data_IF_927346995406
#
_entry.id   IF_927346995406
#
_cell.length_a   1.000
_cell.length_b   1.000
_cell.length_c   1.000
_cell.angle_alpha   90.00
_cell.angle_beta   90.00
_cell.angle_gamma   90.00
#
_symmetry.space_group_name_H-M   'P 1'
#
loop_
_entity.id
_entity.type
_entity.pdbx_description
1 polymer ?
#
# COMPACT_ATOMS: atom_id res chain seq x y z
N UNK A 1 -17.95 4.14 3.87
CA UNK A 1 -17.33 3.20 4.53
C UNK A 1 -16.40 4.24 5.31
N UNK A 2 -16.21 3.93 6.64
CA UNK A 2 -15.65 4.73 7.53
C UNK A 2 -14.15 4.55 7.37
N UNK A 3 -13.46 5.85 6.53
CA UNK A 3 -11.93 5.43 6.68
C UNK A 3 -11.61 5.41 8.49
N UNK A 4 -11.22 4.56 9.03
CA UNK A 4 -10.02 4.52 10.18
C UNK A 4 -9.33 5.05 9.85
N UNK A 5 -9.45 6.35 10.74
CA UNK A 5 -8.44 7.32 10.94
C UNK A 5 -6.68 6.41 11.03
N UNK A 6 -5.51 6.58 10.17
CA UNK A 6 -4.69 5.43 10.16
C UNK A 6 -4.40 6.16 11.74
N UNK A 7 -4.14 4.96 12.67
CA UNK A 7 -3.11 5.74 13.92
C UNK A 7 -1.74 5.67 13.03
N UNK A 8 -1.35 6.87 12.29
CA UNK A 8 0.07 7.36 12.30
C UNK A 8 0.78 7.02 13.11
N UNK A 9 1.55 5.81 13.08
CA UNK A 9 2.92 5.08 14.20
C UNK A 9 3.45 6.45 14.25
N UNK A 10 4.04 7.52 14.78
CA UNK A 10 4.42 8.83 15.08
C UNK A 10 6.11 8.29 14.72
N UNK A 11 6.27 8.47 13.58
CA UNK A 11 7.92 7.91 12.75
C UNK A 11 8.65 9.16 12.23
N UNK A 12 9.66 9.13 12.73
CA UNK A 12 10.64 10.35 12.46
C UNK A 12 11.43 9.42 11.59
N UNK A 13 12.35 10.73 10.54
CA UNK A 13 13.46 10.29 10.03
C UNK A 13 14.47 11.19 10.53
N UNK A 14 15.53 10.08 10.95
CA UNK A 14 16.69 10.19 11.93
C UNK A 14 18.34 10.31 10.84
N UNK A 15 18.59 11.54 10.62
CA UNK A 15 19.61 11.38 9.04
C UNK A 15 21.33 11.42 9.73
N UNK A 16 21.98 11.09 9.48
CA UNK A 16 23.47 11.66 9.97
C UNK A 16 24.09 12.37 9.21
N UNK A 17 25.00 13.04 9.44
CA UNK A 17 26.23 14.15 9.17
C UNK A 17 26.87 13.87 9.48
N UNK A 18 27.99 14.39 8.33
CA UNK A 18 29.89 14.38 8.85
C UNK A 18 30.27 12.53 9.41
N UNK A 19 29.68 11.57 8.69
CA UNK A 19 30.11 10.47 8.72
C UNK A 19 28.82 9.60 9.09
N UNK A 20 29.01 7.90 9.20
CA UNK A 20 27.73 6.62 9.13
C UNK A 20 27.69 6.52 10.87
N UNK A 21 26.93 6.33 11.30
CA UNK A 21 26.71 5.15 12.36
C UNK A 21 25.57 3.86 11.86
N UNK A 22 26.12 2.66 12.66
CA UNK A 22 25.18 1.52 12.94
C UNK A 22 23.59 1.95 13.35
N UNK A 23 22.77 1.40 13.03
CA UNK A 23 21.47 1.14 13.97
C UNK A 23 21.57 1.13 15.26
N UNK A 24 22.19 -0.05 15.97
CA UNK A 24 22.64 0.11 17.08
C UNK A 24 23.02 1.26 18.14
N UNK A 25 24.06 1.86 17.28
CA UNK A 25 24.30 3.52 18.12
C UNK A 25 23.60 4.46 18.10
N UNK A 26 22.63 4.32 16.67
CA UNK A 26 21.31 5.49 16.79
C UNK A 26 20.69 4.73 17.60
N UNK A 27 19.86 3.61 18.31
CA UNK A 27 19.15 3.21 18.97
C UNK A 27 19.23 3.88 20.57
N UNK A 28 20.76 3.23 20.48
CA UNK A 28 21.27 3.77 22.17
C UNK A 28 21.63 4.97 22.15
N UNK A 29 21.73 5.97 21.40
CA UNK A 29 21.63 7.10 21.18
C UNK A 29 20.22 8.40 21.90
N UNK A 30 19.78 7.98 20.65
CA UNK A 30 18.02 7.89 21.30
C UNK A 30 17.48 7.40 22.33
N UNK A 31 17.83 6.21 22.77
CA UNK A 31 17.34 5.82 24.02
C UNK A 31 17.88 6.55 25.54
N UNK A 32 19.10 7.04 24.72
CA UNK A 32 19.47 7.88 26.14
C UNK A 32 19.44 9.49 25.89
N UNK A 33 19.13 9.92 25.29
CA UNK A 33 18.65 11.38 24.94
C UNK A 33 16.70 11.63 25.22
N UNK A 34 16.28 10.53 24.78
CA UNK A 34 15.00 10.30 24.69
C UNK A 34 14.36 10.03 25.53
N UNK A 35 14.12 8.31 25.46
CA UNK A 35 13.67 7.74 26.16
C UNK A 35 14.01 6.62 26.58
N UNK A 36 14.88 5.89 27.95
CA UNK A 36 15.21 4.41 27.69
C UNK A 36 14.34 3.35 28.15
N UNK A 37 13.71 3.79 28.81
CA UNK A 37 12.20 2.27 28.46
C UNK A 37 11.39 2.26 27.27
N UNK A 38 11.93 3.16 26.26
CA UNK A 38 10.95 2.85 24.87
C UNK A 38 12.32 1.86 23.94
N UNK A 39 11.87 0.61 23.42
CA UNK A 39 12.36 0.11 22.58
C UNK A 39 12.48 0.46 20.88
N UNK A 40 13.61 1.46 21.15
CA UNK A 40 14.21 1.85 19.59
C UNK A 40 14.22 1.16 18.97
N UNK A 41 13.38 0.89 17.39
CA UNK A 41 14.25 -0.18 16.54
C UNK A 41 14.38 1.38 15.04
N UNK A 42 15.71 1.62 14.82
CA UNK A 42 16.81 1.88 13.52
C UNK A 42 16.20 1.02 12.41
N UNK A 43 15.35 1.43 11.16
CA UNK A 43 15.22 0.70 10.43
C UNK A 43 16.33 1.90 8.48
N UNK A 44 16.97 0.80 8.30
CA UNK A 44 17.97 1.62 7.25
C UNK A 44 16.71 2.12 6.19
N UNK A 45 16.95 3.57 5.99
CA UNK A 45 16.17 3.98 4.86
C UNK A 45 16.71 4.19 3.34
N UNK A 46 17.18 5.06 4.06
CA UNK A 46 18.76 5.66 2.81
C UNK A 46 20.08 5.73 3.69
N UNK A 47 21.28 5.53 2.61
CA UNK A 47 22.84 6.01 3.13
C UNK A 47 22.09 7.14 4.59
N UNK A 48 22.96 6.78 5.55
CA UNK A 48 22.96 7.39 6.51
C UNK A 48 21.78 8.34 7.00
N UNK A 49 20.50 7.54 6.78
CA UNK A 49 19.06 7.55 7.36
C UNK A 49 18.32 6.62 7.82
N UNK A 50 18.00 6.66 8.99
CA UNK A 50 16.77 5.56 9.54
C UNK A 50 15.51 6.14 9.72
N UNK A 51 14.66 5.34 9.76
CA UNK A 51 13.02 5.49 10.01
C UNK A 51 13.24 4.81 11.81
N UNK A 52 12.47 5.59 12.39
CA UNK A 52 12.29 5.19 13.97
C UNK A 52 11.09 5.73 14.15
N UNK A 53 10.32 4.92 15.04
CA UNK A 53 9.15 5.11 15.57
C UNK A 53 9.31 5.50 17.05
N UNK A 54 8.51 6.52 17.47
CA UNK A 54 8.78 7.31 18.37
C UNK A 54 7.92 6.89 19.58
N UNK A 55 7.67 7.44 20.56
CA UNK A 55 6.43 6.11 21.50
C UNK A 55 5.09 6.99 21.67
N UNK A 56 5.29 8.76 21.32
CA UNK A 56 4.11 9.34 20.99
C UNK A 56 4.47 10.37 19.87
N UNK A 57 3.19 10.66 19.47
CA UNK A 57 3.54 11.79 18.52
C UNK A 57 4.15 13.92 19.08
N UNK A 58 3.72 13.76 20.36
CA UNK A 58 3.59 14.47 21.53
C UNK A 58 5.63 14.71 21.70
N UNK A 59 6.18 13.63 21.68
CA UNK A 59 7.55 13.34 21.81
C UNK A 59 8.13 13.77 20.55
N UNK A 60 7.57 13.29 19.22
CA UNK A 60 7.78 13.15 18.24
C UNK A 60 7.89 14.90 17.88
N UNK A 61 6.98 15.50 17.99
CA UNK A 61 6.79 16.79 18.14
C UNK A 61 7.49 17.60 18.62
N UNK A 62 8.01 17.32 19.84
CA UNK A 62 9.31 17.98 20.80
C UNK A 62 10.64 17.59 20.01
N UNK A 63 11.16 17.12 19.57
CA UNK A 63 12.01 16.51 18.54
C UNK A 63 12.01 16.67 17.07
N UNK A 64 10.94 17.32 16.54
CA UNK A 64 11.09 17.53 15.11
C UNK A 64 11.85 19.05 14.86
N UNK A 65 12.69 18.55 13.80
CA UNK A 65 13.56 19.43 13.44
C UNK A 65 15.04 19.92 14.68
N UNK A 66 14.99 19.20 15.27
CA UNK A 66 15.96 18.67 16.50
C UNK A 66 17.42 18.52 15.83
N UNK A 67 18.94 18.77 16.01
CA UNK A 67 19.79 18.31 15.92
C UNK A 67 20.87 18.25 17.33
N UNK A 68 21.11 16.98 17.25
CA UNK A 68 22.18 16.16 18.47
C UNK A 68 23.82 16.17 17.94
N UNK A 69 24.70 16.65 18.26
CA UNK A 69 25.85 16.37 18.03
C UNK A 69 26.43 15.21 19.19
N UNK A 70 27.17 14.38 18.45
CA UNK A 70 27.54 13.08 18.62
C UNK A 70 28.79 13.30 18.84
N UNK A 71 29.47 13.69 19.77
CA UNK A 71 31.01 13.98 20.11
C UNK A 71 31.46 12.80 20.17
N UNK A 72 31.44 12.17 20.56
CA UNK A 72 31.88 10.64 20.66
C UNK A 72 32.32 9.82 19.43
N UNK A 73 31.05 10.40 18.72
CA UNK A 73 31.16 9.90 16.85
C UNK A 73 31.93 10.59 16.35
N UNK A 74 32.00 11.95 16.21
CA UNK A 74 32.32 13.14 15.22
C UNK A 74 30.97 13.51 14.34
N UNK A 75 29.84 13.06 14.72
CA UNK A 75 28.86 13.50 13.52
C UNK A 75 27.65 14.25 14.20
N UNK A 76 26.80 14.69 13.01
CA UNK A 76 25.30 15.05 13.76
C UNK A 76 24.14 14.46 14.01
N UNK A 77 23.21 13.94 14.27
CA UNK A 77 22.10 13.16 14.05
C UNK A 77 20.84 14.55 14.06
N UNK A 78 20.26 14.48 13.17
CA UNK A 78 19.31 14.99 12.65
C UNK A 78 17.48 14.72 12.75
N UNK A 79 16.78 15.02 13.58
CA UNK A 79 15.41 14.33 13.73
C UNK A 79 14.05 15.06 13.01
N UNK A 80 13.30 14.64 12.18
CA UNK A 80 12.64 15.24 11.23
C UNK A 80 11.26 14.45 11.09
N UNK A 81 10.15 14.70 11.49
CA UNK A 81 8.88 14.45 11.40
C UNK A 81 9.06 13.40 9.98
N UNK A 82 8.55 12.11 9.91
CA UNK A 82 8.03 11.55 8.83
C UNK A 82 7.00 11.91 8.42
N UNK A 83 6.32 12.79 7.57
CA UNK A 83 5.31 13.10 7.23
C UNK A 83 5.26 12.06 5.78
N UNK A 84 4.26 11.13 6.15
CA UNK A 84 3.77 10.58 4.88
C UNK A 84 2.56 10.83 4.15
N UNK A 85 3.09 12.45 3.40
CA UNK A 85 2.38 12.79 2.86
C UNK A 85 0.64 13.45 3.09
N UNK A 86 0.47 14.22 3.48
CA UNK A 86 -0.54 15.12 3.66
C UNK A 86 -1.72 14.59 3.00
N UNK A 87 -2.89 14.12 4.00
CA UNK A 87 -4.06 14.13 3.19
C UNK A 87 -4.37 13.96 1.56
N UNK A 88 -3.66 12.61 1.08
CA UNK A 88 -3.15 12.31 -0.27
C UNK A 88 -4.82 12.94 -0.92
N UNK A 89 -4.51 13.33 -2.04
CA UNK A 89 -5.64 13.91 -2.78
C UNK A 89 -5.59 13.09 -3.63
N UNK A 90 -6.51 12.52 -4.01
CA UNK A 90 -6.82 11.64 -4.93
C UNK A 90 -6.21 12.15 -6.73
N UNK A 91 -5.50 11.96 -7.19
CA UNK A 91 -4.92 11.98 -8.65
C UNK A 91 -6.02 11.85 -9.69
N UNK A 92 -6.71 10.76 -9.74
CA UNK A 92 -7.58 10.79 -10.26
C UNK A 92 -9.29 9.96 -9.76
N UNK A 93 -10.04 10.02 -10.35
CA UNK A 93 -11.18 8.75 -10.67
C UNK A 93 -11.49 8.23 -12.13
N UNK A 94 -11.52 6.88 -11.64
CA UNK A 94 -11.80 5.51 -12.38
C UNK A 94 -12.71 5.11 -12.82
N UNK A 95 -12.95 4.54 -14.05
CA UNK A 95 -14.10 4.34 -14.76
C UNK A 95 -14.75 2.85 -14.13
N UNK A 96 -16.09 3.34 -13.53
CA UNK A 96 -16.81 2.10 -12.68
C UNK A 96 -17.61 1.26 -13.88
N UNK A 97 -17.21 0.00 -14.39
CA UNK A 97 -18.32 -0.61 -15.05
C UNK A 97 -18.36 -2.17 -14.78
N UNK A 98 -19.14 -2.70 -15.47
CA UNK A 98 -19.22 -4.05 -15.06
C UNK A 98 -19.19 -4.64 -16.32
N UNK A 99 -18.52 -5.72 -15.97
CA UNK A 99 -17.78 -6.80 -17.45
C UNK A 99 -18.23 -8.15 -16.95
N UNK A 100 -18.45 -8.67 -18.64
CA UNK A 100 -18.71 -10.28 -18.62
C UNK A 100 -17.28 -11.04 -18.46
N UNK A 101 -17.16 -12.18 -17.42
CA UNK A 101 -15.71 -12.66 -18.21
C UNK A 101 -15.88 -13.96 -18.59
N UNK A 102 -15.38 -14.87 -19.83
CA UNK A 102 -15.48 -15.48 -20.51
C UNK A 102 -14.00 -16.41 -20.32
N UNK A 103 -13.84 -17.93 -20.29
CA UNK A 103 -12.77 -18.87 -20.54
C UNK A 103 -12.58 -19.03 -19.56
N UNK A 104 -12.72 -19.17 -17.96
CA UNK A 104 -12.75 -19.48 -16.49
C UNK A 104 -12.99 -21.07 -16.66
N UNK A 105 -12.20 -21.42 -16.29
CA UNK A 105 -12.16 -23.18 -16.20
C UNK A 105 -13.04 -23.43 -14.85
N UNK A 106 -14.10 -24.66 -15.02
CA UNK A 106 -14.62 -24.62 -14.38
C UNK A 106 -14.39 -24.78 -12.39
N UNK A 107 -13.06 -25.68 -11.99
CA UNK A 107 -12.97 -25.53 -10.96
C UNK A 107 -12.87 -24.17 -9.83
N UNK A 108 -12.42 -23.00 -11.16
CA UNK A 108 -12.53 -21.91 -10.37
C UNK A 108 -13.78 -21.11 -10.51
N UNK A 109 -14.74 -21.54 -10.45
CA UNK A 109 -16.04 -20.62 -10.85
C UNK A 109 -16.43 -20.59 -9.31
N UNK A 110 -15.96 -19.68 -8.63
CA UNK A 110 -15.80 -19.14 -7.17
C UNK A 110 -15.60 -17.82 -6.81
N UNK A 111 -16.21 -16.96 -5.92
CA UNK A 111 -16.33 -15.76 -5.50
C UNK A 111 -14.83 -15.29 -5.61
N UNK A 112 -13.61 -15.77 -4.75
CA UNK A 112 -12.39 -15.14 -4.81
C UNK A 112 -11.98 -15.09 -5.85
N UNK A 113 -12.07 -16.50 -7.22
CA UNK A 113 -10.99 -16.67 -8.16
C UNK A 113 -12.07 -15.53 -9.20
N UNK A 114 -13.51 -15.08 -9.11
CA UNK A 114 -13.99 -14.26 -9.92
C UNK A 114 -13.77 -12.79 -9.59
N UNK A 115 -13.34 -12.54 -7.66
CA UNK A 115 -12.83 -11.55 -7.68
C UNK A 115 -11.08 -10.97 -8.43
N UNK A 116 -10.65 -11.85 -8.03
CA UNK A 116 -9.07 -12.02 -8.44
C UNK A 116 -9.11 -12.14 -10.20
N UNK A 117 -10.33 -12.65 -10.89
CA UNK A 117 -10.19 -11.72 -12.35
C UNK A 117 -10.35 -10.24 -11.88
N UNK A 118 -11.09 -9.75 -12.05
CA UNK A 118 -11.41 -8.41 -12.15
C UNK A 118 -10.03 -7.33 -11.75
N UNK A 119 -9.37 -7.82 -10.79
CA UNK A 119 -8.39 -7.70 -10.57
C UNK A 119 -7.34 -7.45 -11.16
N UNK A 120 -7.50 -8.31 -12.67
CA UNK A 120 -6.55 -8.64 -13.91
C UNK A 120 -6.72 -7.06 -14.65
N UNK A 121 -7.85 -6.70 -14.46
CA UNK A 121 -8.19 -5.77 -15.46
C UNK A 121 -8.68 -4.29 -15.01
N UNK A 122 -8.60 -4.27 -13.31
CA UNK A 122 -8.97 -2.93 -12.97
C UNK A 122 -9.19 -3.02 -11.26
N UNK A 123 -9.67 -2.46 -10.44
CA UNK A 123 -9.83 -2.45 -8.84
C UNK A 123 -11.33 -3.56 -8.84
N UNK A 124 -11.02 -4.76 -8.41
CA UNK A 124 -13.11 -5.35 -8.22
C UNK A 124 -13.11 -4.49 -7.27
N UNK A 125 -14.62 -4.27 -7.65
CA UNK A 125 -15.48 -3.66 -6.25
C UNK A 125 -16.84 -4.52 -5.75
N UNK A 126 -17.30 -5.70 -7.06
CA UNK A 126 -18.12 -6.81 -6.78
C UNK A 126 -17.94 -7.69 -7.95
N UNK A 127 -18.64 -8.38 -7.11
CA UNK A 127 -18.90 -9.82 -7.69
C UNK A 127 -20.63 -10.28 -8.29
N UNK A 128 -20.73 -10.97 -9.12
CA UNK A 128 -22.27 -10.63 -9.29
C UNK A 128 -22.72 -12.38 -8.82
N UNK A 129 -22.95 -12.90 -7.74
CA UNK A 129 -22.52 -14.22 -7.80
C UNK A 129 -24.13 -14.67 -7.74
N UNK A 130 -24.92 -14.03 -7.79
CA UNK A 130 -26.41 -14.34 -8.02
C UNK A 130 -26.68 -14.70 -9.80
N UNK A 131 -25.96 -13.30 -9.98
CA UNK A 131 -26.78 -13.98 -11.74
C UNK A 131 -25.76 -15.28 -12.01
N UNK A 132 -24.46 -15.68 -11.38
CA UNK A 132 -23.73 -16.70 -12.23
C UNK A 132 -24.58 -17.69 -12.00
N UNK A 133 -25.34 -17.89 -10.32
CA UNK A 133 -25.91 -19.09 -9.97
C UNK A 133 -26.89 -19.26 -11.01
N UNK A 134 -27.61 -18.25 -11.43
CA UNK A 134 -29.06 -18.25 -12.11
C UNK A 134 -28.50 -19.06 -14.02
N UNK A 135 -27.47 -18.15 -14.02
CA UNK A 135 -27.54 -17.77 -15.64
C UNK A 135 -26.15 -18.41 -16.46
N UNK A 136 -25.29 -18.54 -15.29
CA UNK A 136 -23.52 -19.20 -15.73
C UNK A 136 -22.80 -18.22 -15.97
N UNK A 137 -23.73 -17.24 -16.10
CA UNK A 137 -22.79 -15.39 -16.67
C UNK A 137 -22.08 -15.10 -15.46
N UNK A 138 -20.54 -14.73 -15.87
CA UNK A 138 -19.70 -14.34 -14.90
C UNK A 138 -20.04 -12.98 -15.02
N UNK A 139 -20.23 -12.18 -13.42
CA UNK A 139 -20.19 -10.80 -14.24
C UNK A 139 -19.45 -10.01 -12.83
N UNK A 140 -18.55 -9.10 -13.09
CA UNK A 140 -17.89 -8.18 -12.28
C UNK A 140 -17.93 -7.10 -12.43
N UNK A 141 -17.72 -6.20 -11.29
CA UNK A 141 -17.67 -4.98 -11.22
C UNK A 141 -16.80 -4.15 -10.93
N UNK A 142 -15.93 -3.56 -11.63
CA UNK A 142 -14.39 -3.01 -11.75
C UNK A 142 -14.40 -1.45 -11.92
N UNK A 143 -13.18 -0.76 -10.85
CA UNK A 143 -12.84 0.46 -11.38
C UNK A 143 -11.96 0.04 -12.18
N UNK A 144 -11.75 0.81 -13.55
CA UNK A 144 -10.46 0.63 -14.07
C UNK A 144 -10.14 1.83 -15.01
N UNK A 145 -8.55 2.31 -15.39
CA UNK A 145 -8.48 3.60 -15.61
C UNK A 145 -8.96 3.91 -17.14
N UNK A 146 -9.23 2.94 -18.19
CA UNK A 146 -9.46 2.89 -19.94
C UNK A 146 -10.65 1.86 -19.99
N UNK A 147 -12.10 2.39 -19.94
CA UNK A 147 -13.38 1.43 -19.85
C UNK A 147 -13.42 0.95 -21.64
N UNK A 148 -13.07 1.77 -22.72
CA UNK A 148 -12.95 1.51 -24.05
C UNK A 148 -12.17 0.74 -24.44
N UNK A 149 -11.04 0.14 -23.77
CA UNK A 149 -9.84 -0.72 -24.33
C UNK A 149 -10.80 -2.47 -24.28
N UNK A 150 -11.88 -2.62 -23.79
CA UNK A 150 -12.89 -3.61 -23.66
C UNK A 150 -13.15 -3.69 -25.04
N UNK A 151 -13.53 -4.99 -25.69
CA UNK A 151 -12.98 -6.63 -24.78
C UNK A 151 -11.74 -6.93 -24.90
N UNK A 152 -10.92 -7.38 -24.08
CA UNK A 152 -9.75 -7.49 -24.12
C UNK A 152 -9.82 -9.27 -23.52
N UNK A 153 -8.67 -9.90 -24.14
CA UNK A 153 -8.34 -11.31 -23.91
C UNK A 153 -7.05 -11.13 -23.72
N UNK A 154 -6.89 -12.10 -22.40
CA UNK A 154 -5.32 -11.70 -22.03
C UNK A 154 -5.29 -13.29 -21.03
N UNK A 155 -4.05 -13.99 -21.19
CA UNK A 155 -3.45 -15.15 -20.26
C UNK A 155 -3.73 -14.49 -18.70
N UNK A 156 -4.31 -15.59 -18.16
CA UNK A 156 -4.65 -15.48 -16.75
C UNK A 156 -4.29 -17.40 -16.23
N UNK A 157 -3.16 -17.48 -15.24
CA UNK A 157 -2.76 -18.65 -14.70
C UNK A 157 -3.75 -18.93 -13.65
N UNK A 158 -4.15 -20.35 -13.70
CA UNK A 158 -5.09 -20.95 -12.51
C UNK A 158 -4.64 -21.96 -12.09
N UNK A 159 -3.61 -21.72 -10.92
CA UNK A 159 -3.01 -22.79 -10.36
C UNK A 159 -1.58 -22.63 -11.40
N UNK A 160 -1.26 -23.68 -11.85
CA UNK A 160 0.07 -23.86 -13.03
C UNK A 160 -0.38 -23.44 -14.20
N UNK A 161 -1.51 -23.44 -14.76
CA UNK A 161 -2.16 -23.88 -16.46
C UNK A 161 -2.71 -22.81 -16.48
N UNK A 162 -2.19 -21.43 -17.96
CA UNK A 162 -2.54 -20.17 -18.37
C UNK A 162 -3.52 -20.64 -19.24
N UNK A 163 -4.93 -19.82 -19.56
CA UNK A 163 -5.76 -19.69 -20.03
C UNK A 163 -6.16 -18.20 -20.52
N UNK A 164 -6.99 -18.19 -22.06
CA UNK A 164 -7.31 -16.80 -22.45
C UNK A 164 -8.31 -16.58 -21.84
N UNK A 165 -8.25 -15.70 -21.14
CA UNK A 165 -9.75 -15.16 -20.17
C UNK A 165 -10.17 -13.83 -21.06
N UNK A 166 -11.21 -13.36 -21.30
CA UNK A 166 -11.83 -12.36 -22.01
C UNK A 166 -12.99 -11.75 -21.25
N UNK A 167 -12.44 -10.48 -20.53
CA UNK A 167 -12.96 -9.48 -20.23
C UNK A 167 -14.31 -8.73 -21.56
N UNK A 168 -15.63 -8.36 -21.56
CA UNK A 168 -15.85 -8.02 -22.30
C UNK A 168 -16.93 -6.46 -21.38
N UNK A 169 -17.25 -5.39 -22.01
CA UNK A 169 -18.11 -4.52 -21.23
C UNK A 169 -19.33 -4.92 -21.15
N UNK A 170 -20.05 -4.99 -20.43
CA UNK A 170 -21.67 -5.18 -20.37
C UNK A 170 -22.44 -3.74 -21.11
N UNK A 171 -22.98 -4.41 -21.67
CA UNK A 171 -24.17 -3.14 -22.94
C UNK A 171 -25.07 -2.99 -21.66
N UNK A 172 -24.64 -1.27 -21.68
CA UNK A 172 -25.98 -0.57 -20.91
C UNK A 172 -26.88 -1.07 -21.50
N UNK A 173 -28.18 -1.51 -20.84
CA UNK A 173 -29.75 -2.03 -21.38
C UNK A 173 -30.48 -0.79 -22.40
N UNK A 174 -30.19 -0.88 -23.34
CA UNK A 174 -31.17 -0.28 -23.93
C UNK A 174 -33.01 -0.33 -23.54
#
# INVERSE_FOLDING_TARGET
>A
MNVQEASLVPTALVSIRGGSLTPEIVQTELAHRIRPDWKWEAVLHAENSFLVAFPSIEELKRMDDVEFRLKNHGVSMTIIEWKTTDELIPAYELDEVWVHVSGVPSPWHHYLAFWALGCVIGATQEVDMLTYRRTGVIRVKVCMHCSIQLPVTTDVVFGKLGYPITFALEEEGC
#
